data_IF_572312143569
#
_entry.id   IF_572312143569
#
_cell.length_a   1.000
_cell.length_b   1.000
_cell.length_c   1.000
_cell.angle_alpha   90.00
_cell.angle_beta   90.00
_cell.angle_gamma   90.00
#
_symmetry.space_group_name_H-M   'P 1'
#
loop_
_entity.id
_entity.type
_entity.pdbx_description
1 polymer ?
#
# COMPACT_ATOMS: atom_id res chain seq x y z
N UNK A 1 -1.69 -12.46 36.36
CA UNK A 1 -1.50 -10.99 36.06
C UNK A 1 0.20 -11.05 35.70
N UNK A 2 0.27 -11.37 33.98
CA UNK A 2 1.69 -11.34 33.84
C UNK A 2 2.10 -9.76 33.92
N UNK A 3 3.22 -9.75 34.63
CA UNK A 3 3.67 -8.16 34.61
C UNK A 3 4.30 -7.36 33.44
N UNK A 4 3.06 -6.38 33.27
CA UNK A 4 3.37 -5.56 31.93
C UNK A 4 4.90 -5.07 31.40
N UNK A 5 5.44 -4.86 32.88
CA UNK A 5 6.63 -4.15 32.93
C UNK A 5 7.78 -5.57 32.59
N UNK A 6 7.65 -6.59 32.46
CA UNK A 6 7.88 -7.58 32.32
C UNK A 6 8.34 -7.80 30.70
N UNK A 7 7.16 -7.38 29.87
CA UNK A 7 7.88 -7.29 28.35
C UNK A 7 8.07 -6.13 27.90
N UNK A 8 7.98 -5.21 29.26
CA UNK A 8 9.01 -3.73 28.25
C UNK A 8 10.14 -3.93 28.45
N UNK A 9 10.95 -5.02 29.46
CA UNK A 9 12.68 -5.43 29.72
C UNK A 9 13.01 -5.89 28.73
N UNK A 10 12.53 -6.66 27.93
CA UNK A 10 12.69 -7.81 27.15
C UNK A 10 12.93 -7.24 25.78
N UNK A 11 12.25 -6.40 25.30
CA UNK A 11 12.12 -5.58 23.77
C UNK A 11 13.34 -5.06 23.45
N UNK A 12 14.10 -4.07 24.70
CA UNK A 12 15.42 -3.39 24.58
C UNK A 12 16.27 -4.13 24.78
N UNK A 13 16.30 -5.18 25.77
CA UNK A 13 17.83 -6.18 25.88
C UNK A 13 18.27 -7.23 25.17
N UNK A 14 17.47 -7.70 24.21
CA UNK A 14 17.56 -8.44 23.37
C UNK A 14 18.61 -8.24 22.20
N UNK A 15 18.61 -6.64 22.00
CA UNK A 15 19.16 -6.17 20.47
C UNK A 15 20.20 -5.10 21.52
N UNK A 16 21.73 -5.24 21.54
CA UNK A 16 22.73 -4.95 21.61
C UNK A 16 22.95 -3.54 21.06
N UNK A 17 22.70 -2.19 21.24
CA UNK A 17 22.61 -0.80 20.82
C UNK A 17 23.65 -0.31 21.44
N UNK A 18 24.36 0.85 20.94
CA UNK A 18 25.01 1.65 21.36
C UNK A 18 24.19 2.90 21.81
N UNK A 19 23.13 3.54 21.00
CA UNK A 19 22.02 4.31 21.18
C UNK A 19 20.78 3.67 21.32
N UNK A 20 20.10 3.13 21.63
CA UNK A 20 18.54 2.15 21.60
C UNK A 20 17.46 3.45 21.12
N UNK A 21 17.02 3.92 20.34
CA UNK A 21 15.79 4.57 20.02
C UNK A 21 14.79 4.34 21.67
N UNK A 22 14.64 5.80 22.24
CA UNK A 22 13.28 5.94 23.35
C UNK A 22 12.05 4.53 23.22
N UNK A 23 12.02 3.93 24.13
CA UNK A 23 10.78 3.01 24.28
C UNK A 23 9.42 3.59 24.01
N UNK A 24 9.58 4.68 24.63
CA UNK A 24 8.04 5.75 24.91
C UNK A 24 7.57 6.39 23.35
N UNK A 25 8.70 5.97 22.29
CA UNK A 25 8.06 6.34 20.69
C UNK A 25 7.33 4.91 20.43
N UNK A 26 7.34 4.07 20.27
CA UNK A 26 6.58 3.40 20.08
C UNK A 26 5.45 2.56 21.13
N UNK A 27 5.83 2.79 22.28
CA UNK A 27 4.59 2.57 23.15
C UNK A 27 4.77 3.72 24.20
N UNK A 28 3.78 4.51 23.67
CA UNK A 28 3.05 5.57 25.09
C UNK A 28 3.15 5.35 26.66
N UNK A 29 3.12 5.84 27.69
CA UNK A 29 2.88 4.45 28.78
C UNK A 29 1.19 4.84 28.50
N UNK A 30 0.27 4.08 28.94
CA UNK A 30 -0.97 3.74 28.69
C UNK A 30 -1.27 3.18 29.75
N UNK A 31 -2.86 3.56 30.06
CA UNK A 31 -3.32 2.31 31.20
C UNK A 31 -4.63 1.38 30.11
N UNK A 32 -4.54 1.89 29.29
CA UNK A 32 -6.13 1.59 28.28
C UNK A 32 -5.63 -0.07 28.36
N UNK A 33 -6.08 -1.07 28.53
CA UNK A 33 -5.86 -2.92 28.37
C UNK A 33 -5.86 -2.97 27.01
N UNK A 34 -7.00 -2.10 26.28
CA UNK A 34 -6.94 -2.15 25.07
C UNK A 34 -5.97 -1.83 24.00
N UNK A 35 -5.42 -0.66 24.21
CA UNK A 35 -4.21 -0.19 23.83
C UNK A 35 -3.08 -1.03 23.86
N UNK A 36 -2.61 -1.95 24.97
CA UNK A 36 -1.85 -2.35 25.56
C UNK A 36 -1.75 -3.82 24.52
N UNK A 37 -3.12 -4.44 24.35
CA UNK A 37 -3.48 -5.67 23.95
C UNK A 37 -3.10 -5.61 22.50
N UNK A 38 -3.56 -4.35 21.45
CA UNK A 38 -2.98 -4.33 20.54
C UNK A 38 -1.46 -4.04 20.19
N UNK A 39 -0.89 -2.95 20.99
CA UNK A 39 0.46 -3.27 21.13
C UNK A 39 1.34 -4.28 21.32
N UNK A 40 0.55 -5.49 21.87
CA UNK A 40 1.22 -6.89 22.37
C UNK A 40 1.00 -7.39 21.14
N UNK A 41 -0.50 -7.50 20.36
CA UNK A 41 -0.31 -7.92 19.55
C UNK A 41 0.59 -7.63 17.79
N UNK A 42 0.68 -6.11 17.74
CA UNK A 42 1.56 -5.78 16.30
C UNK A 42 3.00 -6.25 16.75
N UNK A 43 3.48 -6.21 18.04
CA UNK A 43 5.08 -6.72 18.67
C UNK A 43 5.03 -7.90 17.93
N UNK A 44 3.97 -8.98 18.51
CA UNK A 44 3.84 -10.40 18.02
C UNK A 44 4.00 -10.88 16.50
N UNK A 45 3.20 -9.78 15.93
CA UNK A 45 3.20 -10.04 14.25
C UNK A 45 5.04 -10.01 13.76
N UNK A 46 4.91 -8.54 14.11
CA UNK A 46 6.60 -8.06 13.46
C UNK A 46 7.89 -8.84 14.10
N UNK A 47 7.88 -9.51 15.18
CA UNK A 47 8.81 -10.71 15.68
C UNK A 47 8.97 -11.93 14.60
N UNK A 48 7.43 -11.92 13.81
CA UNK A 48 7.30 -13.39 13.14
C UNK A 48 7.61 -13.05 11.41
N UNK A 49 7.37 -11.69 11.23
CA UNK A 49 7.82 -11.22 10.12
C UNK A 49 9.22 -10.89 10.18
N UNK A 50 10.10 -10.83 11.19
CA UNK A 50 11.41 -10.75 11.04
C UNK A 50 12.18 -12.16 11.34
N UNK A 51 11.47 -13.26 11.65
CA UNK A 51 11.97 -14.31 11.51
C UNK A 51 11.37 -15.08 9.96
N UNK A 52 10.86 -14.88 9.89
CA UNK A 52 10.43 -14.95 8.50
C UNK A 52 10.80 -14.41 7.25
N UNK A 53 11.76 -12.93 7.56
CA UNK A 53 12.58 -12.47 6.97
C UNK A 53 13.88 -12.99 7.11
N UNK A 54 14.45 -13.42 7.93
CA UNK A 54 15.71 -14.33 8.17
C UNK A 54 15.46 -15.73 7.46
N UNK A 55 14.39 -16.37 7.40
CA UNK A 55 14.15 -17.82 6.83
C UNK A 55 14.16 -17.13 5.08
N UNK A 56 13.59 -16.04 4.90
CA UNK A 56 13.15 -16.10 3.25
C UNK A 56 14.75 -15.82 2.94
N UNK A 57 15.53 -14.98 3.06
CA UNK A 57 17.25 -14.95 3.23
C UNK A 57 17.63 -16.21 2.96
N UNK A 58 17.93 -16.73 4.04
CA UNK A 58 18.57 -18.04 4.38
C UNK A 58 18.61 -18.90 3.13
N UNK A 59 17.20 -19.12 2.26
CA UNK A 59 16.70 -20.10 1.77
C UNK A 59 16.44 -19.42 0.29
N UNK A 60 17.14 -18.44 0.09
CA UNK A 60 17.08 -17.42 -1.16
C UNK A 60 15.32 -17.99 -1.47
N UNK A 61 14.37 -17.34 -1.19
CA UNK A 61 13.31 -17.69 -1.59
C UNK A 61 12.86 -16.92 -2.55
N UNK A 62 11.65 -17.91 -3.03
CA UNK A 62 11.52 -16.66 -4.78
C UNK A 62 10.39 -15.31 -3.98
N UNK A 63 10.52 -14.41 -4.95
CA UNK A 63 9.97 -13.75 -4.80
C UNK A 63 7.59 -13.82 -4.28
N UNK A 64 7.45 -14.65 -4.63
CA UNK A 64 6.04 -15.21 -4.26
C UNK A 64 6.07 -15.57 -2.70
N UNK A 65 7.39 -16.08 -2.28
CA UNK A 65 6.85 -16.45 -1.06
C UNK A 65 7.48 -15.01 -0.11
N UNK A 66 8.03 -13.95 -0.10
CA UNK A 66 8.84 -13.59 0.60
C UNK A 66 6.88 -12.54 0.44
N UNK A 67 5.88 -11.75 -0.50
CA UNK A 67 5.15 -11.41 -0.73
C UNK A 67 4.10 -12.08 0.51
N UNK A 68 4.25 -13.78 0.32
CA UNK A 68 2.90 -14.20 1.34
C UNK A 68 3.50 -14.08 2.74
N UNK A 69 4.75 -14.20 2.98
CA UNK A 69 5.50 -14.44 4.83
C UNK A 69 5.92 -13.26 5.28
N UNK A 70 6.22 -12.36 4.41
CA UNK A 70 6.64 -10.67 5.02
C UNK A 70 5.62 -9.62 4.20
N UNK A 71 5.17 -9.54 2.99
CA UNK A 71 5.02 -8.15 2.28
C UNK A 71 3.71 -8.05 3.16
N UNK A 72 2.62 -9.56 2.77
CA UNK A 72 1.14 -9.06 2.66
C UNK A 72 1.25 -9.09 4.48
N UNK A 73 1.69 -10.11 5.41
CA UNK A 73 1.61 -9.68 6.76
C UNK A 73 2.34 -8.26 7.59
N UNK A 74 3.01 -7.36 6.77
CA UNK A 74 3.48 -6.52 7.42
C UNK A 74 1.94 -5.38 6.91
N UNK A 75 1.87 -5.13 5.35
CA UNK A 75 0.50 -4.72 5.06
C UNK A 75 -0.98 -4.45 5.49
N UNK A 76 -1.06 -5.53 6.25
CA UNK A 76 -2.33 -6.49 7.10
C UNK A 76 -2.11 -5.12 8.67
N UNK A 77 -0.89 -5.10 8.98
CA UNK A 77 -0.57 -5.04 10.56
C UNK A 77 -0.74 -3.59 10.29
N UNK A 78 0.19 -2.55 8.64
CA UNK A 78 -0.12 -1.47 8.82
C UNK A 78 -0.98 -0.98 8.38
N UNK A 79 -2.12 -1.15 8.16
CA UNK A 79 -3.42 -1.15 7.43
C UNK A 79 -4.83 -1.42 8.00
N UNK A 80 -4.54 -2.32 8.81
CA UNK A 80 -5.22 -2.66 9.76
C UNK A 80 -6.67 -1.64 10.69
N UNK A 81 -6.55 -0.44 10.91
CA UNK A 81 -6.81 0.59 11.27
C UNK A 81 -7.63 1.44 10.40
N UNK A 82 -6.82 1.64 9.43
CA UNK A 82 -7.36 1.97 8.07
C UNK A 82 -8.20 1.60 7.36
N UNK A 83 -8.75 0.48 7.72
CA UNK A 83 -9.51 -0.32 6.59
C UNK A 83 -10.64 0.04 7.23
N UNK A 84 -11.34 0.65 8.42
CA UNK A 84 -12.30 0.70 9.03
C UNK A 84 -12.50 2.61 8.32
N UNK A 85 -11.27 2.94 7.50
CA UNK A 85 -11.38 4.68 7.17
C UNK A 85 -11.44 4.56 5.73
N UNK A 86 -11.72 2.95 5.11
CA UNK A 86 -11.75 3.34 3.63
C UNK A 86 -11.09 3.03 2.95
N UNK A 87 -9.50 2.50 3.74
CA UNK A 87 -8.30 2.51 3.13
C UNK A 87 -7.96 0.98 3.08
N UNK A 88 -7.90 0.25 1.86
CA UNK A 88 -7.30 -1.28 2.18
C UNK A 88 -6.59 -1.73 1.47
N UNK A 89 -5.63 -3.23 1.35
CA UNK A 89 -4.52 -3.36 0.38
C UNK A 89 -5.13 -4.71 -0.32
N UNK A 90 -4.87 -4.53 -1.46
CA UNK A 90 -4.87 -5.96 -2.56
C UNK A 90 -3.58 -6.46 -3.16
N UNK A 91 -3.36 -8.13 -2.80
CA UNK A 91 -2.45 -8.47 -3.91
C UNK A 91 -3.02 -8.18 -4.97
N UNK A 92 -2.23 -7.71 -6.28
CA UNK A 92 -2.93 -7.79 -7.58
C UNK A 92 -1.63 -7.94 -8.33
N UNK A 93 -0.75 -9.10 -8.41
CA UNK A 93 0.18 -10.03 -9.21
C UNK A 93 0.03 -10.05 -10.53
N UNK A 94 -1.87 -10.78 -10.67
CA UNK A 94 -2.37 -11.42 -11.79
C UNK A 94 -3.68 -10.49 -12.80
N UNK A 95 -3.52 -9.07 -11.87
CA UNK A 95 -4.30 -8.24 -12.60
C UNK A 95 -3.78 -7.47 -14.01
N UNK A 96 -3.96 -7.13 -14.69
CA UNK A 96 -3.54 -6.44 -15.81
C UNK A 96 -4.46 -4.97 -16.42
N UNK A 97 -3.83 -4.02 -16.84
CA UNK A 97 -4.23 -2.78 -17.05
C UNK A 97 -5.36 -3.35 -17.88
N UNK A 98 -6.13 -2.21 -17.47
CA UNK A 98 -7.56 -2.55 -18.76
C UNK A 98 -7.09 -2.41 -20.25
N UNK A 99 -7.23 -2.97 -21.87
CA UNK A 99 -6.50 -2.80 -23.24
C UNK A 99 -6.88 -1.38 -23.31
N UNK A 100 -7.89 -0.92 -23.34
CA UNK A 100 -7.92 0.94 -23.58
C UNK A 100 -6.80 1.83 -22.70
N UNK A 101 -6.17 1.18 -21.72
CA UNK A 101 -5.27 2.26 -20.73
C UNK A 101 -3.68 1.61 -21.27
N UNK A 102 -3.65 0.95 -21.89
CA UNK A 102 -2.26 -0.08 -22.14
C UNK A 102 -1.29 1.51 -23.32
N UNK A 103 0.06 1.14 -23.42
CA UNK A 103 0.95 1.61 -24.16
C UNK A 103 0.58 1.14 -25.66
N UNK A 104 -0.26 1.62 -26.61
CA UNK A 104 -0.51 1.55 -28.05
C UNK A 104 0.74 1.02 -28.79
N UNK A 105 1.94 0.84 -28.48
CA UNK A 105 2.81 0.12 -28.78
C UNK A 105 3.25 -1.20 -28.45
N UNK A 106 2.93 -2.05 -29.20
CA UNK A 106 2.37 -3.67 -28.99
C UNK A 106 4.13 -4.41 -28.73
N UNK A 107 5.33 -3.60 -29.22
CA UNK A 107 6.99 -4.17 -28.67
C UNK A 107 7.00 -3.64 -27.03
N UNK A 108 5.60 -2.70 -26.21
CA UNK A 108 5.55 -2.82 -25.14
C UNK A 108 5.01 -3.92 -23.71
N UNK A 109 5.72 -4.92 -23.31
CA UNK A 109 4.90 -5.77 -22.50
C UNK A 109 4.21 -5.38 -21.21
N UNK A 110 3.20 -6.13 -21.14
CA UNK A 110 1.99 -6.04 -20.14
C UNK A 110 2.60 -5.99 -19.00
N UNK A 111 2.89 -4.60 -18.27
CA UNK A 111 2.80 -4.40 -16.71
C UNK A 111 2.22 -5.00 -15.51
N UNK A 112 2.93 -4.96 -14.75
CA UNK A 112 2.67 -5.73 -13.98
C UNK A 112 2.58 -4.94 -12.50
N UNK A 113 1.73 -5.22 -10.90
CA UNK A 113 2.41 -4.58 -9.65
C UNK A 113 1.95 -5.85 -8.96
N UNK A 114 2.87 -6.00 -7.92
CA UNK A 114 2.11 -6.81 -7.06
C UNK A 114 1.31 -6.64 -5.87
N UNK A 115 0.93 -5.68 -5.89
CA UNK A 115 -0.01 -4.91 -4.83
C UNK A 115 -0.43 -3.80 -5.10
N UNK A 116 -1.18 -3.32 -4.81
CA UNK A 116 -2.14 -2.31 -4.63
C UNK A 116 -2.98 -1.64 -3.64
N UNK A 117 -2.64 -0.10 -3.16
CA UNK A 117 -3.13 0.42 -1.73
C UNK A 117 -4.56 1.01 -2.73
N UNK A 118 -5.77 0.35 -2.18
CA UNK A 118 -6.65 1.34 -2.69
C UNK A 118 -8.15 2.04 -1.49
N UNK A 119 -8.75 3.13 -2.16
CA UNK A 119 -9.16 3.74 -1.36
C UNK A 119 -11.17 3.33 -1.68
N UNK A 120 -11.52 2.83 -0.39
CA UNK A 120 -12.87 2.56 -0.70
C UNK A 120 -13.59 2.98 0.00
N UNK A 121 -14.60 4.53 -0.54
CA UNK A 121 -15.44 5.27 -0.26
C UNK A 121 -16.64 4.61 0.37
N UNK A 122 -16.27 5.27 1.68
CA UNK A 122 -18.10 4.86 2.44
C UNK A 122 -19.28 4.79 1.75
N UNK A 123 -20.49 4.11 2.17
CA UNK A 123 -21.50 4.16 1.23
C UNK A 123 -22.39 5.57 1.54
N UNK A 124 -21.94 6.30 2.49
CA UNK A 124 -22.95 7.76 2.72
C UNK A 124 -22.13 8.65 2.10
N UNK A 125 -20.84 8.70 1.69
CA UNK A 125 -20.14 9.96 0.89
C UNK A 125 -20.78 10.31 -0.05
N UNK A 126 -19.75 11.22 -0.51
CA UNK A 126 -20.18 12.03 -1.53
C UNK A 126 -19.73 11.46 -2.85
N UNK A 127 -18.43 11.28 -2.52
CA UNK A 127 -17.47 10.48 -3.52
C UNK A 127 -18.37 9.04 -3.49
N UNK A 128 -18.65 8.33 -3.14
CA UNK A 128 -19.03 7.12 -3.37
C UNK A 128 -20.56 7.44 -4.40
N UNK A 129 -21.78 8.22 -4.02
CA UNK A 129 -22.24 8.58 -5.21
C UNK A 129 -21.78 9.23 -6.40
N UNK A 130 -20.98 10.02 -6.26
CA UNK A 130 -20.68 10.25 -7.44
C UNK A 130 -19.64 8.93 -8.50
N UNK A 131 -19.37 7.92 -7.73
CA UNK A 131 -18.39 6.96 -8.49
C UNK A 131 -19.37 6.19 -8.89
N UNK A 132 -20.76 6.04 -8.27
CA UNK A 132 -21.77 5.47 -9.18
C UNK A 132 -22.47 5.77 -10.00
N UNK A 133 -22.81 7.03 -9.98
CA UNK A 133 -23.25 7.81 -11.17
C UNK A 133 -21.99 7.63 -12.34
N UNK A 134 -21.02 8.50 -11.60
CA UNK A 134 -19.86 8.23 -13.10
C UNK A 134 -20.28 6.50 -13.59
N UNK A 135 -20.36 5.41 -13.34
CA UNK A 135 -20.81 4.36 -13.77
C UNK A 135 -21.66 3.93 -14.55
N UNK A 136 -22.85 4.40 -13.77
CA UNK A 136 -24.42 4.09 -14.49
C UNK A 136 -24.42 4.87 -15.60
N UNK A 137 -23.21 5.58 -16.24
CA UNK A 137 -23.35 6.90 -17.33
C UNK A 137 -22.83 6.06 -18.71
N UNK A 138 -21.97 4.93 -18.13
CA UNK A 138 -21.27 4.35 -19.27
C UNK A 138 -20.23 3.03 -18.79
N UNK A 139 -20.48 1.92 -19.35
CA UNK A 139 -20.19 0.33 -18.97
C UNK A 139 -18.21 0.60 -18.91
N UNK A 140 -17.98 1.35 -19.93
CA UNK A 140 -16.68 1.93 -20.18
C UNK A 140 -15.57 2.62 -18.73
N UNK A 141 -16.92 3.43 -18.00
CA UNK A 141 -16.07 4.20 -17.09
C UNK A 141 -15.46 3.31 -15.81
N UNK A 142 -14.61 3.23 -15.68
CA UNK A 142 -13.56 2.62 -14.58
C UNK A 142 -13.18 3.66 -13.41
N UNK A 143 -12.40 2.98 -12.29
CA UNK A 143 -12.34 3.79 -11.16
C UNK A 143 -10.73 3.54 -11.07
N UNK A 144 -10.57 2.48 -11.29
CA UNK A 144 -9.12 2.12 -11.58
C UNK A 144 -8.60 1.83 -13.23
N UNK A 145 -7.28 1.77 -13.41
CA UNK A 145 -6.79 1.25 -14.49
C UNK A 145 -6.33 0.14 -14.78
N UNK A 146 -6.50 -0.81 -13.46
CA UNK A 146 -6.35 -2.31 -13.32
C UNK A 146 -7.83 -3.20 -13.84
N UNK A 147 -7.88 -4.10 -13.69
CA UNK A 147 -8.87 -5.16 -14.16
C UNK A 147 -8.78 -5.85 -12.41
N UNK A 148 -9.62 -5.70 -11.65
CA UNK A 148 -10.24 -6.14 -10.12
C UNK A 148 -11.00 -7.09 -10.81
N UNK A 149 -10.45 -8.64 -10.26
CA UNK A 149 -11.34 -9.78 -10.06
C UNK A 149 -12.99 -9.58 -10.24
N UNK A 150 -13.24 -8.49 -9.44
CA UNK A 150 -14.72 -8.67 -8.84
C UNK A 150 -15.14 -6.58 -9.56
N UNK A 151 -13.86 -6.06 -10.41
CA UNK A 151 -14.26 -4.87 -11.03
C UNK A 151 -15.06 -3.92 -10.02
N UNK A 152 -14.48 -4.44 -8.52
CA UNK A 152 -15.33 -3.34 -7.54
C UNK A 152 -15.00 -1.87 -7.58
N UNK A 153 -15.58 -1.02 -6.96
CA UNK A 153 -15.83 0.57 -7.27
C UNK A 153 -14.79 1.12 -6.25
N UNK A 154 -13.31 1.00 -6.26
CA UNK A 154 -12.17 1.41 -5.27
C UNK A 154 -11.13 1.91 -6.70
N UNK A 155 -10.89 3.26 -6.05
CA UNK A 155 -9.61 3.62 -6.84
C UNK A 155 -8.40 2.96 -6.56
N UNK A 156 -7.30 2.66 -7.11
CA UNK A 156 -6.24 2.64 -6.40
C UNK A 156 -5.50 3.68 -6.40
N UNK A 157 -4.92 4.14 -5.38
CA UNK A 157 -4.04 5.44 -4.48
C UNK A 157 -2.37 4.98 -5.19
N UNK A 158 -2.28 4.08 -4.64
CA UNK A 158 -0.48 3.70 -4.48
C UNK A 158 -0.35 2.00 -5.05
N UNK A 159 0.42 2.13 -5.93
CA UNK A 159 0.98 0.87 -6.24
C UNK A 159 2.26 0.61 -5.58
N UNK A 160 2.23 -1.16 -5.33
CA UNK A 160 3.62 -1.55 -4.75
C UNK A 160 3.83 -2.38 -5.47
N UNK A 161 4.96 -2.33 -6.12
CA UNK A 161 6.25 -3.34 -6.83
C UNK A 161 6.95 -3.51 -5.91
N UNK A 162 7.30 -5.26 -5.40
CA UNK A 162 8.29 -5.99 -4.73
C UNK A 162 9.13 -6.49 -6.22
N UNK A 163 10.57 -6.45 -5.17
CA UNK A 163 11.54 -7.29 -6.52
C UNK A 163 12.41 -7.93 -5.03
N UNK A 164 12.93 -9.22 -5.33
CA UNK A 164 14.14 -10.15 -4.82
C UNK A 164 15.30 -9.37 -4.43
N UNK A 165 15.50 -8.86 -3.65
CA UNK A 165 16.75 -8.54 -3.14
C UNK A 165 17.92 -9.07 -4.09
N UNK A 166 18.09 -10.58 -4.24
CA UNK A 166 19.15 -10.92 -4.99
C UNK A 166 19.14 -11.45 -6.83
N UNK A 167 17.95 -11.00 -7.07
CA UNK A 167 17.59 -11.23 -8.65
C UNK A 167 18.46 -10.48 -9.73
N UNK A 168 19.78 -10.26 -9.74
CA UNK A 168 20.86 -10.08 -10.47
C UNK A 168 20.57 -9.96 -11.84
N UNK A 169 19.22 -10.21 -12.36
CA UNK A 169 18.88 -10.05 -13.94
C UNK A 169 17.89 -8.90 -14.65
N UNK A 170 17.41 -7.73 -14.06
CA UNK A 170 16.67 -6.68 -14.44
C UNK A 170 17.27 -5.74 -14.52
N UNK A 171 18.35 -4.73 -14.83
CA UNK A 171 18.86 -3.62 -14.32
C UNK A 171 18.36 -2.54 -15.36
N UNK A 172 17.26 -3.11 -16.31
CA UNK A 172 16.85 -1.67 -17.06
C UNK A 172 14.88 -2.15 -16.78
N UNK A 173 14.70 -3.95 -17.27
CA UNK A 173 13.54 -4.03 -17.70
C UNK A 173 12.25 -3.94 -16.05
N UNK A 174 12.95 -3.50 -14.89
CA UNK A 174 11.81 -3.45 -13.72
C UNK A 174 11.76 -1.79 -14.27
N UNK A 175 12.34 -0.66 -13.63
CA UNK A 175 11.91 0.25 -13.95
C UNK A 175 10.95 1.11 -15.06
N UNK A 176 11.44 0.01 -16.48
CA UNK A 176 10.56 0.10 -17.47
C UNK A 176 9.51 -0.63 -17.34
N UNK A 177 8.70 -1.30 -16.68
CA UNK A 177 7.85 -2.77 -16.21
C UNK A 177 6.70 -1.09 -15.41
N UNK A 178 8.09 -0.91 -14.97
CA UNK A 178 7.28 0.44 -13.62
C UNK A 178 6.49 1.61 -14.49
N UNK A 179 7.51 1.99 -14.89
CA UNK A 179 6.96 3.52 -16.39
C UNK A 179 5.51 3.25 -16.53
N UNK A 180 5.39 1.88 -17.66
CA UNK A 180 4.10 1.63 -18.66
C UNK A 180 3.08 1.08 -17.49
N UNK A 181 3.08 0.51 -16.34
CA UNK A 181 1.85 0.49 -15.11
C UNK A 181 1.67 1.89 -14.74
N UNK A 182 3.15 3.09 -14.09
CA UNK A 182 2.10 4.66 -13.92
C UNK A 182 1.42 5.25 -15.20
N UNK A 183 2.18 4.94 -16.16
CA UNK A 183 1.59 5.62 -17.83
C UNK A 183 0.18 5.27 -17.58
N UNK A 184 -0.35 3.97 -17.69
CA UNK A 184 -1.56 3.33 -17.53
C UNK A 184 -2.24 3.88 -16.34
N UNK A 185 -2.00 4.33 -15.13
CA UNK A 185 -2.51 5.15 -14.03
C UNK A 185 -3.23 6.62 -14.49
N UNK A 186 -1.42 7.20 -14.91
CA UNK A 186 -2.20 8.57 -15.48
C UNK A 186 -3.07 8.67 -16.40
N UNK A 187 -2.99 8.25 -17.48
CA UNK A 187 -4.38 7.81 -19.01
C UNK A 187 -5.70 7.43 -18.61
N UNK A 188 -5.63 6.91 -17.42
CA UNK A 188 -7.00 6.80 -16.52
C UNK A 188 -7.14 8.15 -16.19
N UNK A 189 -6.24 8.66 -15.15
CA UNK A 189 -6.71 9.90 -14.24
C UNK A 189 -7.24 10.66 -15.14
N UNK A 190 -6.74 11.00 -16.41
CA UNK A 190 -6.92 12.17 -17.20
C UNK A 190 -8.15 12.07 -18.14
N UNK A 191 -8.51 10.56 -18.25
CA UNK A 191 -9.81 9.91 -18.78
C UNK A 191 -10.69 10.93 -17.67
N UNK A 192 -10.76 11.02 -16.90
CA UNK A 192 -11.89 11.80 -15.62
C UNK A 192 -12.63 13.12 -16.18
N UNK A 193 -14.09 12.96 -15.67
CA UNK A 193 -14.46 13.84 -16.91
C UNK A 193 -14.29 15.49 -16.20
N UNK A 194 -13.70 15.28 -14.85
CA UNK A 194 -12.93 16.77 -14.33
C UNK A 194 -11.53 16.67 -14.30
N UNK A 195 -10.96 15.98 -14.32
CA UNK A 195 -9.66 15.58 -13.89
C UNK A 195 -8.93 16.99 -14.04
N UNK A 196 -7.97 17.44 -12.95
CA UNK A 196 -7.26 18.21 -13.05
C UNK A 196 -5.61 18.29 -12.55
N UNK A 197 -4.81 18.31 -13.65
CA UNK A 197 -3.66 17.87 -13.57
C UNK A 197 -2.69 18.59 -13.03
N UNK A 198 -3.20 19.75 -12.97
CA UNK A 198 -2.41 20.94 -12.13
C UNK A 198 -2.42 20.52 -10.45
N UNK A 199 -3.55 20.34 -10.15
CA UNK A 199 -4.35 20.25 -8.78
C UNK A 199 -4.08 18.33 -8.55
N UNK A 200 -3.52 17.69 -9.05
CA UNK A 200 -3.37 16.30 -9.04
C UNK A 200 -1.99 16.13 -7.57
N UNK A 201 -2.61 15.34 -6.63
CA UNK A 201 -1.22 15.34 -5.50
C UNK A 201 -0.61 14.91 -5.87
N UNK A 202 0.85 14.43 -5.73
CA UNK A 202 2.16 13.52 -6.18
C UNK A 202 2.02 12.43 -5.86
N UNK A 203 1.58 11.18 -6.91
CA UNK A 203 1.22 10.12 -6.75
C UNK A 203 1.93 9.46 -6.20
N UNK A 204 2.11 9.07 -5.22
CA UNK A 204 2.88 7.72 -4.41
C UNK A 204 3.36 5.97 -4.66
N UNK A 205 4.58 6.17 -5.19
CA UNK A 205 4.89 4.34 -5.88
C UNK A 205 5.78 3.81 -4.98
N UNK A 206 5.37 2.81 -4.20
CA UNK A 206 6.44 1.89 -3.29
C UNK A 206 6.97 0.66 -4.47
N UNK A 207 8.15 1.07 -4.73
CA UNK A 207 9.43 -0.10 -4.85
C UNK A 207 10.12 -0.69 -3.98
N UNK A 208 10.21 -1.78 -3.52
CA UNK A 208 10.76 -2.12 -2.56
C UNK A 208 12.06 -2.67 -2.85
N UNK A 209 13.28 -1.75 -2.60
CA UNK A 209 14.54 -1.84 -2.93
C UNK A 209 15.71 -2.00 -1.65
N UNK A 210 16.72 -2.68 -2.05
CA UNK A 210 17.81 -2.73 -1.29
C UNK A 210 18.76 -1.18 -1.17
N UNK A 211 18.63 -0.51 -2.30
CA UNK A 211 19.69 0.55 -2.57
C UNK A 211 19.08 2.62 -2.71
N UNK A 212 17.73 1.96 -2.30
CA UNK A 212 16.89 3.39 -2.66
C UNK A 212 17.02 4.08 -1.37
N UNK A 213 16.08 4.87 -1.11
CA UNK A 213 15.55 5.95 0.07
C UNK A 213 14.72 4.63 1.10
N UNK A 214 15.05 4.41 2.04
CA UNK A 214 15.00 3.26 2.64
C UNK A 214 13.83 4.06 3.91
N UNK A 215 12.82 3.37 3.21
CA UNK A 215 11.68 3.97 4.35
C UNK A 215 11.95 2.99 5.62
N UNK A 216 12.38 2.09 5.65
CA UNK A 216 12.65 0.82 6.85
C UNK A 216 13.05 -0.50 6.30
N UNK A 217 13.12 -1.25 7.09
CA UNK A 217 13.53 -2.87 7.27
C UNK A 217 13.01 -3.84 7.74
N UNK A 218 12.82 -5.08 6.99
CA UNK A 218 12.09 -6.06 7.84
C UNK A 218 13.08 -7.05 8.68
N UNK A 219 14.42 -6.80 8.65
CA UNK A 219 15.50 -7.06 9.28
C UNK A 219 15.81 -6.77 11.15
N UNK A 220 14.78 -5.74 11.14
CA UNK A 220 14.76 -5.12 12.46
C UNK A 220 13.43 -4.98 12.89
N UNK A 221 13.04 -4.86 14.30
CA UNK A 221 12.11 -4.32 15.08
C UNK A 221 11.58 -2.39 14.60
N UNK A 222 12.97 -2.11 14.86
CA UNK A 222 12.49 -0.51 14.14
C UNK A 222 12.20 -0.61 13.04
N UNK A 223 12.99 -0.94 12.16
CA UNK A 223 13.18 -0.86 10.72
C UNK A 223 11.40 -1.29 10.29
N UNK A 224 10.89 -2.26 10.66
CA UNK A 224 8.94 -2.77 10.53
C UNK A 224 8.66 -1.54 10.98
N UNK A 225 8.17 -0.96 12.33
CA UNK A 225 7.66 0.26 12.70
C UNK A 225 7.85 1.36 11.67
N UNK A 226 9.17 1.25 11.79
CA UNK A 226 9.45 3.03 10.17
C UNK A 226 8.11 2.55 9.21
N UNK A 227 8.43 0.96 8.53
CA UNK A 227 7.75 0.83 7.51
C UNK A 227 6.08 1.18 7.99
N UNK A 228 5.75 0.47 8.82
CA UNK A 228 4.36 0.61 9.10
C UNK A 228 4.04 2.24 9.21
N UNK A 229 4.69 2.94 9.96
CA UNK A 229 3.94 4.48 10.51
C UNK A 229 4.56 5.23 9.04
N UNK A 230 5.05 4.86 7.88
CA UNK A 230 4.83 5.38 6.39
C UNK A 230 3.84 4.96 5.71
N UNK A 231 3.58 3.89 5.71
CA UNK A 231 2.10 3.32 5.32
C UNK A 231 1.57 3.83 5.86
N UNK A 232 1.17 4.03 7.19
CA UNK A 232 -0.06 4.20 7.91
C UNK A 232 -0.41 5.84 7.76
N UNK A 233 1.02 7.04 7.07
CA UNK A 233 1.15 8.02 6.59
C UNK A 233 0.58 8.02 4.96
N UNK A 234 0.79 7.17 4.36
CA UNK A 234 0.21 6.96 3.17
C UNK A 234 -1.40 6.77 3.25
N UNK A 235 -1.74 5.60 3.83
CA UNK A 235 -2.94 5.77 4.20
C UNK A 235 -3.76 6.91 4.06
N UNK A 236 -3.27 7.73 5.68
CA UNK A 236 -3.76 9.01 5.56
C UNK A 236 -3.85 10.00 4.21
N UNK A 237 -2.83 10.00 3.61
CA UNK A 237 -2.44 11.01 2.71
C UNK A 237 -4.04 10.40 1.68
N UNK A 238 -4.02 9.23 1.42
CA UNK A 238 -5.32 8.04 0.32
C UNK A 238 -6.49 8.98 0.59
N UNK A 239 -7.00 9.29 1.75
CA UNK A 239 -8.15 9.88 2.51
C UNK A 239 -8.09 11.44 2.34
N UNK A 240 -7.37 11.97 2.83
CA UNK A 240 -6.92 13.35 2.71
C UNK A 240 -6.79 13.89 2.07
N UNK A 241 -5.86 13.70 1.07
CA UNK A 241 -5.16 14.71 -0.30
C UNK A 241 -5.92 13.83 -1.60
N UNK A 242 -5.77 12.60 -1.87
CA UNK A 242 -6.29 12.12 -3.26
C UNK A 242 -8.00 11.44 -3.20
N UNK A 243 -8.62 11.36 -2.09
CA UNK A 243 -9.79 10.95 -2.30
C UNK A 243 -10.85 12.51 -2.53
N UNK A 244 -10.46 13.24 -1.82
CA UNK A 244 -10.88 14.94 -2.69
C UNK A 244 -10.52 15.25 -4.18
N UNK A 245 -9.46 14.95 -4.26
CA UNK A 245 -9.34 15.13 -5.72
C UNK A 245 -10.57 14.32 -6.52
N UNK A 246 -10.09 12.86 -6.40
CA UNK A 246 -11.14 12.08 -7.03
C UNK A 246 -12.85 12.74 -7.10
N UNK A 247 -13.09 13.21 -6.08
CA UNK A 247 -14.40 13.74 -5.67
C UNK A 247 -14.83 15.19 -7.03
N UNK A 248 -13.82 16.02 -7.13
CA UNK A 248 -13.38 16.72 -7.40
C UNK A 248 -13.75 16.69 -9.32
N UNK A 249 -12.27 15.35 -9.39
CA UNK A 249 -12.53 14.43 -10.73
C UNK A 249 -14.43 14.34 -11.14
N UNK A 250 -14.96 13.88 -10.66
CA UNK A 250 -16.40 13.46 -10.30
C UNK A 250 -17.43 14.17 -10.19
N UNK A 251 -17.03 15.34 -9.33
CA UNK A 251 -18.43 16.35 -9.44
C UNK A 251 -19.23 17.16 -10.31
N UNK A 252 -20.40 16.86 -10.26
CA UNK A 252 -21.37 18.05 -11.19
C UNK A 252 -21.83 16.72 -12.18
N UNK A 253 -21.65 15.66 -12.41
CA UNK A 253 -22.38 14.60 -13.09
C UNK A 253 -23.79 14.23 -12.73
N UNK A 254 -24.08 15.17 -11.88
CA UNK A 254 -25.95 15.28 -11.87
C UNK A 254 -26.75 15.81 -13.27
N UNK A 255 -26.91 14.96 -13.84
CA UNK A 255 -27.56 15.49 -15.21
C UNK A 255 -28.25 14.55 -15.63
N UNK A 256 -28.94 14.95 -16.49
CA UNK A 256 -29.48 13.13 -17.87
C UNK A 256 -28.29 12.80 -18.32
N UNK A 257 -28.51 11.36 -18.51
CA UNK A 257 -26.88 10.32 -19.41
C UNK A 257 -27.24 11.25 -20.97
#
# INVERSE_FOLDING_TARGET
MVDVGVCKARITTQERFPNPPLESWFMPPTTDQSVIANDEYIYRRLRMIRRRTAECEDRLSHESTWNDCVHSPLLEVALYESEQDGVSYENITQCRIYPGLRDPDTFITDARIDYGIFFEPQEDSSLYSAIKTFKARNENNRVAHVQLTDERDTPLAISIETKNPKSTGSGVAGPAQLGTWVRAHFRHLESLPRADPDNLPMLPIIFIIWESIQIGSTDSSHGCYAIIAALQRLAGWCRDDYAPWWEKALAGLEGPV
#
